data_IF_822739513733
#
_entry.id   IF_822739513733
#
_cell.length_a   1.000
_cell.length_b   1.000
_cell.length_c   1.000
_cell.angle_alpha   90.00
_cell.angle_beta   90.00
_cell.angle_gamma   90.00
#
_symmetry.space_group_name_H-M   'P 1'
#
loop_
_entity.id
_entity.type
_entity.pdbx_description
1 polymer ?
#
# COMPACT_ATOMS: atom_id res chain seq x y z
N UNK A 1 0.61 17.65 -9.83
CA UNK A 1 2.02 18.61 -9.86
C UNK A 1 2.27 17.14 -8.56
N UNK A 2 4.08 16.85 -8.82
CA UNK A 2 4.66 16.41 -7.83
C UNK A 2 5.94 17.18 -8.08
N UNK A 3 6.59 17.46 -6.54
CA UNK A 3 7.79 18.03 -6.73
C UNK A 3 8.68 17.22 -6.06
N UNK A 4 9.89 18.42 -6.69
CA UNK A 4 11.21 17.36 -6.16
C UNK A 4 11.30 16.94 -4.63
N UNK A 5 10.69 17.39 -3.39
CA UNK A 5 10.34 16.90 -2.56
C UNK A 5 10.22 15.47 -1.79
N UNK A 6 9.04 15.55 -3.39
CA UNK A 6 8.12 14.07 -2.50
C UNK A 6 8.64 12.77 -3.27
N UNK A 7 9.43 13.41 -4.27
CA UNK A 7 9.85 12.22 -5.35
C UNK A 7 11.28 11.62 -4.59
N UNK A 8 12.12 12.59 -3.19
CA UNK A 8 13.20 12.41 -2.42
C UNK A 8 12.63 11.87 -1.29
N UNK A 9 11.49 12.06 -0.84
CA UNK A 9 11.07 11.51 0.53
C UNK A 9 10.72 9.89 -0.31
N UNK A 10 10.03 10.21 -1.48
CA UNK A 10 10.02 8.71 -1.40
C UNK A 10 11.03 7.24 -2.03
N UNK A 11 12.09 8.17 -2.79
CA UNK A 11 13.45 6.98 -2.97
C UNK A 11 14.24 6.84 -1.77
N UNK A 12 14.15 7.63 -0.32
CA UNK A 12 14.68 7.95 0.44
C UNK A 12 13.82 6.38 1.42
N UNK A 13 12.43 6.61 1.41
CA UNK A 13 11.62 5.88 1.96
C UNK A 13 11.95 4.15 1.87
N UNK A 14 11.55 3.90 0.10
CA UNK A 14 12.02 2.92 -0.86
C UNK A 14 13.52 2.19 -0.41
N UNK A 15 14.87 3.18 -0.25
CA UNK A 15 15.95 2.42 -0.16
C UNK A 15 15.74 1.64 1.41
N UNK A 16 15.05 2.57 2.16
CA UNK A 16 15.70 2.25 3.51
C UNK A 16 14.31 0.83 4.07
N UNK A 17 13.62 0.72 3.51
CA UNK A 17 12.53 -0.55 3.71
C UNK A 17 13.04 -1.50 2.81
N UNK A 18 13.69 -1.04 1.61
CA UNK A 18 14.19 -2.42 0.70
C UNK A 18 13.15 -2.28 -0.64
N UNK A 19 12.31 -1.65 -0.95
CA UNK A 19 11.49 -1.71 -1.80
C UNK A 19 11.81 -1.37 -3.53
N UNK A 20 12.79 -0.24 -2.74
CA UNK A 20 13.66 0.19 -4.42
C UNK A 20 14.23 -1.28 -5.21
N UNK A 21 14.42 -2.33 -4.28
CA UNK A 21 14.84 -3.21 -5.50
C UNK A 21 13.99 -3.72 -6.22
N UNK A 22 12.98 -3.79 -5.60
CA UNK A 22 11.48 -4.60 -6.07
C UNK A 22 11.31 -3.86 -7.27
N UNK A 23 11.57 -2.54 -7.68
CA UNK A 23 11.34 -1.78 -8.93
C UNK A 23 11.80 -2.72 -10.32
N UNK A 24 11.40 -2.68 -11.40
CA UNK A 24 12.04 -3.26 -12.70
C UNK A 24 12.98 -1.52 -13.05
N UNK A 25 13.79 -2.16 -14.03
CA UNK A 25 14.88 -1.42 -14.85
C UNK A 25 14.47 -0.22 -15.24
N UNK A 26 13.09 -0.01 -16.15
CA UNK A 26 12.35 1.12 -16.63
C UNK A 26 11.87 1.87 -15.80
N UNK A 27 11.13 1.44 -14.14
CA UNK A 27 10.33 2.09 -13.46
C UNK A 27 11.63 3.10 -11.84
N UNK A 28 12.76 2.23 -12.56
CA UNK A 28 13.94 3.27 -11.74
C UNK A 28 14.44 4.01 -12.77
N UNK A 29 14.78 3.82 -14.27
CA UNK A 29 15.11 5.12 -15.14
C UNK A 29 13.65 6.22 -15.26
N UNK A 30 12.59 5.89 -14.84
CA UNK A 30 12.30 6.98 -15.14
C UNK A 30 11.80 7.85 -13.82
N UNK A 31 12.05 7.76 -12.53
CA UNK A 31 12.32 7.62 -11.55
C UNK A 31 13.19 8.67 -10.75
N UNK A 32 14.58 8.50 -11.04
CA UNK A 32 15.65 8.80 -11.64
C UNK A 32 15.79 10.09 -12.66
N UNK A 33 15.18 10.04 -13.40
CA UNK A 33 14.94 11.26 -14.50
C UNK A 33 14.16 11.95 -14.23
N UNK A 34 13.38 11.64 -13.85
CA UNK A 34 11.95 12.53 -12.65
C UNK A 34 12.69 13.36 -11.37
N UNK A 35 13.29 12.89 -10.86
CA UNK A 35 14.53 13.45 -9.29
C UNK A 35 15.04 14.23 -10.11
N UNK A 36 15.86 14.01 -11.39
CA UNK A 36 16.75 14.51 -11.38
C UNK A 36 15.75 16.22 -12.63
N UNK A 37 14.58 15.86 -13.28
CA UNK A 37 14.26 16.97 -13.89
C UNK A 37 13.61 18.09 -12.32
N UNK A 38 12.75 17.27 -11.52
CA UNK A 38 12.17 17.88 -10.96
C UNK A 38 12.96 18.94 -10.29
N UNK A 39 14.44 18.52 -9.94
CA UNK A 39 15.43 19.06 -9.05
C UNK A 39 15.95 20.48 -10.02
N UNK A 40 15.73 20.42 -11.44
CA UNK A 40 16.68 21.16 -12.06
C UNK A 40 15.28 22.50 -12.79
N UNK A 41 13.81 22.08 -12.48
CA UNK A 41 12.57 22.44 -13.08
C UNK A 41 12.07 22.70 -12.32
N UNK A 42 11.98 22.31 -10.84
CA UNK A 42 11.14 22.32 -9.70
C UNK A 42 10.07 21.38 -9.68
N UNK A 43 9.17 21.45 -10.52
CA UNK A 43 7.81 20.46 -10.69
C UNK A 43 8.05 19.75 -12.09
N UNK A 44 7.31 18.55 -11.82
CA UNK A 44 6.72 17.93 -12.93
C UNK A 44 4.70 18.32 -12.58
N UNK A 45 4.23 18.73 -13.97
CA UNK A 45 2.82 19.64 -14.27
C UNK A 45 1.99 18.31 -14.62
N UNK A 46 2.43 17.33 -15.94
CA UNK A 46 2.28 16.49 -16.61
C UNK A 46 1.21 15.70 -15.99
N UNK A 47 -0.07 15.42 -16.00
CA UNK A 47 -0.59 14.54 -15.32
C UNK A 47 -0.27 12.78 -15.71
N UNK A 48 0.46 12.31 -16.65
CA UNK A 48 0.36 11.38 -17.42
C UNK A 48 1.58 10.97 -16.12
N UNK A 49 2.44 11.63 -16.23
CA UNK A 49 3.73 11.46 -15.62
C UNK A 49 3.66 11.51 -14.00
N UNK A 50 2.95 12.41 -13.81
CA UNK A 50 2.38 12.60 -12.18
C UNK A 50 1.70 11.27 -11.63
N UNK A 51 0.67 10.89 -12.43
CA UNK A 51 0.21 9.83 -12.12
C UNK A 51 1.14 7.99 -12.14
N UNK A 52 2.04 8.11 -13.09
CA UNK A 52 3.03 7.03 -13.25
C UNK A 52 4.10 6.99 -11.75
N UNK A 53 4.30 8.80 -12.01
CA UNK A 53 4.77 8.74 -10.84
C UNK A 53 4.24 8.42 -9.23
N UNK A 54 2.98 8.73 -8.91
CA UNK A 54 2.86 8.38 -7.80
C UNK A 54 2.49 7.41 -7.81
N UNK A 55 1.96 5.78 -8.68
CA UNK A 55 2.28 4.76 -8.48
C UNK A 55 3.43 4.05 -8.10
N UNK A 56 4.73 4.93 -8.29
CA UNK A 56 6.14 4.38 -8.24
C UNK A 56 6.50 5.14 -6.78
N UNK A 57 5.66 5.97 -6.29
CA UNK A 57 6.21 6.49 -4.71
C UNK A 57 5.47 5.58 -4.07
N UNK A 58 4.26 5.19 -3.97
CA UNK A 58 3.32 4.52 -3.61
C UNK A 58 3.73 3.14 -3.33
N UNK A 59 4.58 2.25 -4.42
CA UNK A 59 5.11 1.00 -4.22
C UNK A 59 6.64 1.39 -3.38
N UNK A 60 7.03 2.39 -3.45
CA UNK A 60 8.21 2.74 -2.92
C UNK A 60 7.57 2.91 -0.90
N UNK A 61 6.76 3.65 -0.73
CA UNK A 61 5.98 4.07 0.80
C UNK A 61 5.34 2.73 1.15
N UNK A 62 5.13 1.60 0.33
CA UNK A 62 4.73 0.53 0.90
C UNK A 62 5.15 -0.24 2.27
N UNK A 63 4.55 -0.40 3.28
CA UNK A 63 5.28 -1.01 4.36
C UNK A 63 4.21 -2.44 4.13
N UNK A 64 5.34 -3.49 4.86
CA UNK A 64 4.79 -4.70 5.61
C UNK A 64 3.66 -4.32 6.52
N UNK A 65 2.94 -3.85 7.54
CA UNK A 65 2.34 -3.46 8.14
C UNK A 65 1.00 -2.68 6.76
N UNK A 66 1.28 -2.28 5.88
CA UNK A 66 -0.01 -1.54 5.02
C UNK A 66 -0.57 -3.13 4.22
N UNK A 67 0.20 -3.62 3.51
CA UNK A 67 -0.05 -4.91 3.10
C UNK A 67 -0.76 -5.95 4.43
N UNK A 68 0.05 -5.98 5.62
CA UNK A 68 -0.79 -6.92 6.80
C UNK A 68 -2.70 -6.44 7.00
N UNK A 69 -2.46 -5.27 6.51
CA UNK A 69 -3.83 -4.39 6.75
C UNK A 69 -4.96 -4.65 5.53
N UNK A 70 -4.08 -4.33 4.27
CA UNK A 70 -5.03 -4.16 3.19
C UNK A 70 -5.17 -6.03 3.09
N UNK A 71 -4.75 -7.20 3.37
CA UNK A 71 -5.12 -8.31 3.36
C UNK A 71 -6.15 -8.91 4.54
N UNK A 72 -5.93 -8.34 5.76
CA UNK A 72 -6.87 -8.24 6.36
C UNK A 72 -8.35 -7.58 6.50
N UNK A 73 -8.05 -6.54 5.67
CA UNK A 73 -9.42 -5.71 5.93
C UNK A 73 -10.40 -6.75 4.36
N UNK A 74 -9.46 -7.16 3.36
CA UNK A 74 -10.26 -8.42 2.70
C UNK A 74 -10.39 -8.95 3.01
N UNK A 75 -9.93 -9.96 4.23
CA UNK A 75 -10.54 -11.08 4.94
C UNK A 75 -11.74 -10.59 5.81
N UNK A 76 -11.68 -9.62 6.19
CA UNK A 76 -12.88 -9.23 7.14
C UNK A 76 -14.25 -8.63 6.27
N UNK A 77 -14.14 -8.01 4.82
CA UNK A 77 -15.09 -8.12 4.01
C UNK A 77 -15.34 -9.35 3.66
N UNK A 78 -14.73 -10.47 3.12
CA UNK A 78 -15.33 -11.77 3.08
C UNK A 78 -15.76 -12.25 3.77
N UNK A 79 -15.69 -12.32 4.99
CA UNK A 79 -15.91 -12.97 6.05
C UNK A 79 -17.64 -12.03 6.55
N UNK A 80 -17.80 -10.65 6.13
CA UNK A 80 -18.85 -10.46 6.36
C UNK A 80 -20.10 -10.70 5.67
N UNK A 81 -19.12 -10.86 4.29
CA UNK A 81 -19.71 -11.74 2.81
C UNK A 81 -20.55 -12.54 2.68
N UNK A 82 -20.10 -13.73 3.87
CA UNK A 82 -20.43 -14.88 4.20
C UNK A 82 -21.85 -14.90 4.94
N UNK A 83 -22.31 -14.01 5.31
CA UNK A 83 -23.69 -13.97 5.72
C UNK A 83 -24.25 -14.22 7.37
N UNK A 84 -25.44 -14.11 7.51
CA UNK A 84 -25.96 -14.21 9.15
C UNK A 84 -25.04 -15.54 9.41
N UNK A 85 -25.16 -16.75 8.74
CA UNK A 85 -24.67 -18.12 9.61
C UNK A 85 -23.64 -17.75 10.51
N UNK A 86 -22.30 -17.41 10.77
CA UNK A 86 -21.37 -16.78 11.12
C UNK A 86 -21.93 -16.04 12.42
N UNK A 87 -22.42 -14.89 12.17
CA UNK A 87 -22.63 -14.17 13.18
C UNK A 87 -23.89 -14.35 13.90
N UNK A 88 -24.71 -15.74 13.88
CA UNK A 88 -25.41 -15.97 14.59
C UNK A 88 -24.82 -17.01 15.60
N UNK A 89 -24.00 -17.62 15.59
CA UNK A 89 -23.45 -18.31 16.84
C UNK A 89 -22.01 -17.43 17.21
N UNK A 90 -21.55 -16.40 16.45
CA UNK A 90 -20.18 -15.76 17.25
C UNK A 90 -20.79 -13.78 16.77
N UNK A 91 -21.95 -13.77 17.37
CA UNK A 91 -22.07 -11.97 17.16
C UNK A 91 -21.08 -11.19 17.36
N UNK A 92 -20.29 -11.34 18.46
CA UNK A 92 -19.09 -10.67 18.98
C UNK A 92 -18.26 -10.14 17.68
N UNK A 93 -18.10 -11.10 16.64
CA UNK A 93 -17.70 -11.15 15.77
C UNK A 93 -17.52 -9.71 14.68
N UNK A 94 -18.93 -9.49 14.62
CA UNK A 94 -18.92 -8.21 14.24
C UNK A 94 -18.55 -6.51 14.38
N UNK A 95 -18.16 -7.18 15.62
CA UNK A 95 -17.50 -5.82 16.68
C UNK A 95 -16.38 -6.01 15.94
N UNK A 96 -15.65 -7.10 16.22
CA UNK A 96 -14.19 -7.61 15.94
C UNK A 96 -13.49 -7.26 14.33
N UNK A 97 -14.82 -7.19 13.45
CA UNK A 97 -13.79 -7.14 12.17
C UNK A 97 -14.07 -5.55 11.88
N UNK A 98 -14.52 -4.89 12.40
CA UNK A 98 -14.37 -3.14 13.02
C UNK A 98 -13.23 -2.94 13.54
N UNK A 99 -12.27 -3.56 14.24
CA UNK A 99 -11.39 -3.02 15.03
C UNK A 99 -10.27 -3.35 14.31
N UNK A 100 -9.83 -2.46 13.85
CA UNK A 100 -8.43 -2.28 13.67
C UNK A 100 -6.95 -3.66 13.87
N UNK A 101 -7.32 -3.49 14.99
CA UNK A 101 -6.00 -5.04 15.20
C UNK A 101 -6.42 -5.81 15.33
N UNK A 102 -7.76 -6.31 15.03
CA UNK A 102 -8.37 -7.52 14.91
C UNK A 102 -7.95 -7.60 13.27
N UNK A 103 -8.38 -6.76 12.49
CA UNK A 103 -8.09 -6.27 10.86
C UNK A 103 -6.64 -7.05 10.96
N UNK A 104 -5.61 -6.38 11.56
CA UNK A 104 -4.63 -6.14 11.53
C UNK A 104 -4.07 -7.71 11.33
N UNK A 105 -4.59 -8.56 12.58
CA UNK A 105 -4.40 -9.57 13.15
C UNK A 105 -4.80 -10.45 11.74
N UNK A 106 -5.85 -11.03 11.77
CA UNK A 106 -6.68 -11.43 10.20
C UNK A 106 -5.52 -11.49 9.13
N UNK A 107 -5.25 -10.45 8.65
CA UNK A 107 -3.35 -10.07 7.76
C UNK A 107 -2.54 -10.68 7.71
N UNK A 108 -2.48 -10.74 9.28
CA UNK A 108 -0.99 -11.36 9.53
C UNK A 108 -1.02 -13.07 9.33
N UNK A 109 -2.38 -13.39 9.07
CA UNK A 109 -2.18 -15.17 8.90
C UNK A 109 -3.49 -15.87 10.42
N UNK A 110 -3.58 -14.60 11.26
CA UNK A 110 -4.58 -15.37 12.65
C UNK A 110 -5.44 -16.08 12.26
N UNK A 111 -6.16 -16.09 10.93
CA UNK A 111 -7.35 -16.92 10.80
C UNK A 111 -6.98 -17.48 9.50
N UNK A 112 -6.90 -18.77 9.06
CA UNK A 112 -7.13 -19.45 7.82
C UNK A 112 -8.66 -20.33 7.91
N UNK A 113 -8.99 -19.29 6.43
CA UNK A 113 -10.29 -19.41 5.82
C UNK A 113 -9.73 -20.50 4.83
N UNK A 114 -9.79 -22.07 5.09
CA UNK A 114 -9.31 -22.96 4.31
C UNK A 114 -10.29 -22.82 3.16
N UNK A 115 -9.33 -22.76 1.64
CA UNK A 115 -9.85 -22.58 0.22
C UNK A 115 -10.41 -24.03 -0.25
#
# INVERSE_FOLDING_TARGET
>A
MIIYEDILAGMRKGLRNGNWRKLRRVEKALYRAALWYSRVQGAIMNETLVGMLSVLVDKLKETSGARVFIRGYEKAVELLNKGEGIFAWAPSLRGWLKDPNYVFWLGAGGLRIDR
#
